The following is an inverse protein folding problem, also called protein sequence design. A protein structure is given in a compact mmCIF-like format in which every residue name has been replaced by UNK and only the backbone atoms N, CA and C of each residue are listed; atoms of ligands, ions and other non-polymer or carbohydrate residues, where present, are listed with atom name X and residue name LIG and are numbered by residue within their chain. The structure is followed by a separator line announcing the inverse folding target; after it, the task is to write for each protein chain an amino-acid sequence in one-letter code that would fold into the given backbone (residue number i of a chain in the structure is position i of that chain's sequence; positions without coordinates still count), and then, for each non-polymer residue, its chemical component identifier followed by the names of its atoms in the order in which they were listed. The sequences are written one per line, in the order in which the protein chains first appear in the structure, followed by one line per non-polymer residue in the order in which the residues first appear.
data_IF_575506571966
#
_entry.id   IF_575506571966
#
_cell.length_a   1.000
_cell.length_b   1.000
_cell.length_c   1.000
_cell.angle_alpha   90.00
_cell.angle_beta   90.00
_cell.angle_gamma   90.00
#
_symmetry.space_group_name_H-M   'P 1'
#
loop_
_entity.id
_entity.type
_entity.pdbx_description
1 polymer ?
#
# COMPACT_ATOMS: atom_id res chain seq x y z
N UNK A 1 -37.64 -12.02 5.81
CA UNK A 1 -36.36 -11.29 5.53
C UNK A 1 -35.79 -11.37 3.77
N UNK A 2 -36.65 -10.40 2.83
CA UNK A 2 -36.38 -10.56 1.37
C UNK A 2 -36.35 -9.90 0.81
N UNK A 3 -35.88 -8.58 0.81
CA UNK A 3 -35.83 -6.94 0.52
C UNK A 3 -34.44 -6.44 0.69
N UNK A 4 -34.36 -6.73 2.00
CA UNK A 4 -33.01 -5.80 2.29
C UNK A 4 -31.67 -6.37 2.28
N UNK A 5 -31.49 -8.11 2.07
CA UNK A 5 -31.29 -9.18 1.55
C UNK A 5 -30.79 -8.81 0.19
N UNK A 6 -31.59 -8.26 -0.56
CA UNK A 6 -31.66 -8.33 -2.34
C UNK A 6 -30.36 -7.44 -2.70
N UNK A 7 -31.02 -6.13 -1.88
CA UNK A 7 -30.25 -4.91 -2.06
C UNK A 7 -28.76 -4.41 -2.26
N UNK A 8 -29.12 -5.62 -0.98
CA UNK A 8 -27.41 -5.10 -0.64
C UNK A 8 -26.35 -6.07 -1.18
N UNK A 9 -27.12 -6.93 -1.96
CA UNK A 9 -26.09 -8.28 -2.89
C UNK A 9 -26.23 -7.39 -4.49
N UNK A 10 -27.08 -7.01 -4.47
CA UNK A 10 -26.93 -5.85 -5.93
C UNK A 10 -25.92 -5.04 -5.77
N UNK A 11 -26.11 -4.28 -4.82
CA UNK A 11 -25.15 -2.54 -4.43
C UNK A 11 -23.70 -3.13 -4.49
N UNK A 12 -23.42 -3.95 -3.50
CA UNK A 12 -22.04 -4.93 -3.64
C UNK A 12 -21.40 -5.58 -4.87
N UNK A 13 -22.21 -6.26 -6.01
CA UNK A 13 -22.07 -6.69 -7.34
C UNK A 13 -21.95 -5.11 -7.95
N UNK A 14 -22.54 -4.30 -8.14
CA UNK A 14 -22.45 -3.14 -9.10
C UNK A 14 -21.01 -2.65 -8.49
N UNK A 15 -20.61 -1.82 -7.36
CA UNK A 15 -19.39 -1.86 -6.92
C UNK A 15 -18.15 -3.13 -7.48
N UNK A 16 -17.92 -3.90 -7.25
CA UNK A 16 -17.10 -4.86 -7.98
C UNK A 16 -17.29 -5.29 -9.66
N UNK A 17 -18.04 -4.55 -10.04
CA UNK A 17 -17.99 -4.94 -11.54
C UNK A 17 -17.77 -3.41 -12.11
N UNK A 18 -17.65 -2.49 -11.52
CA UNK A 18 -17.58 -0.85 -11.55
C UNK A 18 -15.99 -1.02 -11.29
N UNK A 19 -15.36 -1.89 -10.06
CA UNK A 19 -13.70 -1.76 -9.66
C UNK A 19 -12.93 -2.21 -10.80
N UNK A 20 -13.49 -3.94 -11.60
CA UNK A 20 -13.01 -4.74 -12.72
C UNK A 20 -12.90 -3.82 -13.37
N UNK A 21 -13.77 -3.15 -14.13
CA UNK A 21 -14.11 -2.49 -15.37
C UNK A 21 -12.96 -1.05 -15.03
N UNK A 22 -12.96 -0.12 -14.26
CA UNK A 22 -11.97 -0.04 -13.61
C UNK A 22 -10.48 -0.09 -13.99
N UNK A 23 -10.15 -1.15 -13.15
CA UNK A 23 -9.01 -1.78 -13.28
C UNK A 23 -8.48 -2.04 -14.14
N UNK A 24 -9.50 -2.91 -15.65
CA UNK A 24 -9.23 -3.30 -16.77
C UNK A 24 -9.12 -1.99 -17.90
N UNK A 25 -10.12 -0.94 -17.22
CA UNK A 25 -9.56 0.51 -18.27
C UNK A 25 -7.94 1.32 -17.89
N UNK A 26 -7.95 0.95 -16.68
CA UNK A 26 -6.40 1.55 -16.02
C UNK A 26 -5.41 0.66 -16.60
N UNK A 27 -5.13 -0.62 -16.35
CA UNK A 27 -3.94 -1.16 -17.31
C UNK A 27 -4.33 -0.88 -18.78
N UNK A 28 -5.32 -1.02 -19.34
CA UNK A 28 -5.42 -0.61 -21.04
C UNK A 28 -4.83 0.42 -21.18
N UNK A 29 -5.11 2.01 -20.23
CA UNK A 29 -4.43 3.10 -20.51
C UNK A 29 -2.87 2.99 -20.27
N UNK A 30 -2.25 2.21 -19.39
CA UNK A 30 -1.01 2.17 -18.74
C UNK A 30 0.36 1.66 -20.26
N UNK A 31 -0.28 0.36 -20.50
CA UNK A 31 -0.06 -0.53 -22.03
C UNK A 31 0.54 0.31 -23.28
N UNK A 32 -0.57 2.09 -23.08
CA UNK A 32 0.04 2.36 -24.44
C UNK A 32 0.83 3.58 -23.89
N UNK A 33 1.27 3.73 -22.55
CA UNK A 33 2.11 4.87 -22.13
C UNK A 33 3.75 4.49 -22.22
N UNK A 34 3.69 3.26 -21.90
CA UNK A 34 5.29 3.01 -21.44
C UNK A 34 6.49 2.68 -22.96
N UNK A 35 5.60 3.47 -23.98
CA UNK A 35 6.88 3.17 -24.85
C UNK A 35 8.04 4.21 -24.99
N UNK A 36 7.79 5.50 -23.95
CA UNK A 36 8.48 6.37 -24.26
C UNK A 36 8.97 7.12 -22.53
N UNK A 37 9.60 7.04 -21.74
CA UNK A 37 10.77 7.51 -21.18
C UNK A 37 12.00 7.05 -20.60
N UNK A 38 13.10 6.64 -21.08
CA UNK A 38 14.62 6.26 -20.86
C UNK A 38 15.00 7.46 -21.18
N UNK A 39 15.68 8.60 -20.10
CA UNK A 39 16.77 9.19 -19.95
C UNK A 39 16.86 9.87 -18.45
N UNK A 40 18.06 9.51 -17.64
CA UNK A 40 19.08 9.53 -16.78
C UNK A 40 18.68 11.16 -16.33
N UNK A 41 18.64 11.40 -14.70
CA UNK A 41 19.27 12.54 -14.62
C UNK A 41 20.01 12.42 -12.66
N UNK A 42 21.25 12.69 -12.58
CA UNK A 42 21.67 13.15 -11.04
C UNK A 42 20.75 13.57 -10.22
N UNK A 43 20.35 13.38 -9.18
CA UNK A 43 19.10 13.90 -8.36
C UNK A 43 20.08 14.25 -6.69
N UNK A 44 19.86 15.59 -6.48
CA UNK A 44 20.16 15.72 -5.20
C UNK A 44 18.51 15.45 -3.96
N UNK A 45 19.00 14.53 -3.15
CA UNK A 45 18.37 13.65 -2.60
C UNK A 45 17.31 15.47 -1.73
N UNK A 46 16.13 15.46 -2.44
CA UNK A 46 15.25 16.01 -2.21
C UNK A 46 14.08 15.59 -1.94
N UNK A 47 13.96 15.03 -0.55
CA UNK A 47 12.59 14.17 -0.01
C UNK A 47 11.74 14.87 0.81
N UNK A 48 10.19 14.87 0.11
CA UNK A 48 9.17 15.83 0.88
C UNK A 48 8.27 14.79 1.76
N UNK A 49 7.92 15.24 2.91
CA UNK A 49 7.09 13.78 3.48
C UNK A 49 5.99 14.87 4.26
N UNK A 50 4.90 14.61 3.43
CA UNK A 50 3.72 15.41 4.00
C UNK A 50 2.41 14.62 3.80
N UNK A 51 1.18 15.20 4.68
CA UNK A 51 -0.14 14.43 4.83
C UNK A 51 -1.00 15.11 4.00
N UNK A 52 -2.15 14.45 2.75
CA UNK A 52 -3.28 14.60 2.40
C UNK A 52 -4.59 14.09 3.39
N UNK A 53 -5.15 14.73 3.62
CA UNK A 53 -6.60 14.20 4.94
C UNK A 53 -7.59 13.18 3.65
N UNK A 54 -7.55 12.37 4.36
CA UNK A 54 -8.42 11.36 4.36
C UNK A 54 -9.68 11.59 3.79
N UNK A 55 -11.03 10.70 2.79
CA UNK A 55 -11.98 10.64 2.93
C UNK A 55 -12.87 9.65 2.98
N UNK A 56 -13.92 9.67 3.33
CA UNK A 56 -15.34 8.65 3.54
C UNK A 56 -15.53 8.31 2.30
N UNK A 57 -15.99 7.05 2.27
CA UNK A 57 -16.76 6.20 1.27
C UNK A 57 -17.89 7.21 0.79
N UNK A 58 -18.32 8.25 1.08
CA UNK A 58 -19.37 9.13 0.67
C UNK A 58 -18.59 10.15 0.58
N UNK A 59 -17.03 10.51 0.15
CA UNK A 59 -16.07 11.48 0.37
C UNK A 59 -16.49 12.96 1.05
N UNK A 60 -16.49 12.65 2.09
CA UNK A 60 -16.68 13.58 2.87
C UNK A 60 -15.45 13.65 3.88
N UNK A 61 -14.34 14.98 3.93
CA UNK A 61 -13.38 15.39 4.66
C UNK A 61 -13.26 13.93 6.11
N UNK A 62 -12.41 13.74 6.19
CA UNK A 62 -12.21 12.49 7.71
C UNK A 62 -11.32 13.38 8.70
N UNK A 63 -11.28 13.25 9.80
CA UNK A 63 -9.91 13.53 10.30
C UNK A 63 -8.83 12.91 10.55
N UNK A 64 -9.04 11.94 9.45
CA UNK A 64 -7.84 10.77 9.41
C UNK A 64 -6.38 11.29 8.34
N UNK A 65 -5.60 11.47 8.60
CA UNK A 65 -4.47 11.80 6.89
C UNK A 65 -3.82 10.59 6.55
N UNK A 66 -4.20 10.89 5.00
CA UNK A 66 -2.76 9.75 4.57
C UNK A 66 -1.16 10.27 4.46
N UNK A 67 -0.36 9.17 4.95
CA UNK A 67 1.23 9.72 4.91
C UNK A 67 1.96 9.99 3.27
N UNK A 68 2.06 10.98 2.26
CA UNK A 68 2.75 10.70 1.10
C UNK A 68 4.50 11.13 1.12
N UNK A 69 4.99 10.75 0.94
CA UNK A 69 6.59 10.80 0.79
C UNK A 69 7.33 10.88 -0.80
N UNK A 70 7.06 11.77 -1.47
CA UNK A 70 7.97 12.27 -2.86
C UNK A 70 9.13 12.64 -2.72
N UNK A 71 9.76 12.35 -3.79
CA UNK A 71 11.12 12.65 -4.22
C UNK A 71 11.67 13.53 -5.56
N UNK A 72 10.22 14.19 -6.11
CA UNK A 72 10.45 14.77 -7.35
C UNK A 72 9.14 15.33 -7.37
N UNK A 73 9.44 16.95 -8.51
CA UNK A 73 8.42 17.28 -9.14
C UNK A 73 7.06 16.69 -9.79
N UNK A 74 7.88 15.54 -10.29
CA UNK A 74 7.03 14.62 -11.58
C UNK A 74 6.18 13.38 -10.67
N UNK A 75 6.56 12.84 -9.71
CA UNK A 75 6.22 12.32 -8.92
C UNK A 75 4.83 13.04 -8.22
N UNK A 76 4.90 14.04 -7.82
CA UNK A 76 3.83 15.43 -6.91
C UNK A 76 3.15 15.20 -8.51
N UNK A 77 3.50 15.64 -9.72
CA UNK A 77 2.40 16.10 -10.39
C UNK A 77 1.24 15.01 -10.79
N UNK A 78 2.23 13.79 -11.18
CA UNK A 78 1.58 12.71 -11.18
C UNK A 78 0.74 11.73 -9.74
N UNK A 79 0.77 12.31 -8.62
CA UNK A 79 -0.08 12.52 -7.67
C UNK A 79 -1.32 13.16 -7.98
N UNK A 80 -1.31 14.81 -8.39
CA UNK A 80 -1.98 15.67 -8.60
C UNK A 80 -3.21 14.92 -9.50
N UNK A 81 -2.68 14.86 -10.54
CA UNK A 81 -3.22 13.32 -11.85
C UNK A 81 -4.06 12.50 -11.33
N UNK A 82 -3.43 11.62 -10.04
CA UNK A 82 -3.85 11.05 -9.80
C UNK A 82 -5.26 11.39 -9.08
N UNK A 83 -5.23 12.22 -8.25
CA UNK A 83 -6.39 12.79 -7.35
C UNK A 83 -7.40 13.24 -7.77
N UNK A 84 -7.67 14.08 -9.47
CA UNK A 84 -7.59 14.80 -9.99
C UNK A 84 -8.04 16.34 -9.81
N UNK A 85 -6.47 16.37 -9.10
CA UNK A 85 -6.50 17.59 -7.90
C UNK A 85 -5.66 19.45 -8.99
N UNK A 86 -6.49 19.93 -8.51
CA UNK A 86 -6.02 21.45 -9.18
C UNK A 86 -4.96 21.52 -8.41
N UNK A 87 -4.16 21.27 -7.17
CA UNK A 87 -3.46 21.62 -6.48
C UNK A 87 -3.56 20.89 -4.55
N UNK A 88 -3.13 21.32 -4.19
CA UNK A 88 -3.10 20.87 -2.38
C UNK A 88 -3.52 22.33 -1.76
N UNK A 89 -4.19 22.20 -0.82
CA UNK A 89 -4.25 23.53 0.38
C UNK A 89 -3.57 22.78 1.95
N UNK A 90 -3.44 23.87 2.25
CA UNK A 90 -2.47 23.80 3.40
C UNK A 90 -3.69 24.45 4.35
N UNK A 91 -3.84 23.21 5.72
CA UNK A 91 -5.08 22.98 6.31
C UNK A 91 -4.95 24.25 7.96
N UNK A 92 -3.62 24.82 7.80
CA UNK A 92 -3.76 25.73 8.91
C UNK A 92 -4.35 27.41 8.57
N UNK A 93 -5.06 27.72 9.31
CA UNK A 93 -6.44 28.63 10.03
C UNK A 93 -6.88 29.63 8.96
N UNK A 94 -5.69 29.81 8.36
CA UNK A 94 -5.93 31.29 7.23
C UNK A 94 -6.85 30.71 5.97
N UNK A 95 -7.44 31.62 5.85
CA UNK A 95 -8.63 31.42 4.41
C UNK A 95 -7.74 32.15 3.09
N UNK A 96 -6.37 32.40 3.44
CA UNK A 96 -5.38 33.35 2.46
C UNK A 96 -4.53 32.18 1.94
N UNK A 97 -5.05 30.35 2.09
CA UNK A 97 -4.20 29.70 1.76
C UNK A 97 -3.61 29.58 0.19
N UNK A 98 -2.89 29.70 -0.53
CA UNK A 98 -2.89 29.24 -1.82
C UNK A 98 -2.69 28.10 -2.46
N UNK A 99 -3.41 28.01 -3.35
CA UNK A 99 -3.52 26.35 -3.88
C UNK A 99 -1.83 25.98 -4.66
N UNK A 100 -1.39 24.59 -3.88
CA UNK A 100 -0.13 24.67 -3.91
C UNK A 100 -0.09 23.57 -5.35
N UNK A 101 0.71 24.02 -6.43
CA UNK A 101 1.08 22.84 -7.22
C UNK A 101 1.91 22.25 -7.67
N UNK A 102 3.53 22.98 -6.86
CA UNK A 102 4.43 22.60 -6.85
C UNK A 102 5.17 21.89 -5.29
N UNK A 103 5.74 20.65 -5.65
CA UNK A 103 6.25 19.81 -4.48
C UNK A 103 7.40 21.04 -3.85
N UNK A 104 8.15 21.79 -4.60
CA UNK A 104 8.23 22.70 -3.86
C UNK A 104 8.16 23.78 -2.74
N UNK A 105 6.95 24.48 -2.64
CA UNK A 105 5.90 24.92 -2.11
C UNK A 105 5.02 24.28 -0.90
N UNK A 106 5.45 22.55 -1.16
CA UNK A 106 5.11 22.09 0.44
C UNK A 106 5.93 22.11 1.22
N UNK A 107 5.74 21.94 2.72
CA UNK A 107 5.66 22.31 3.74
C UNK A 107 6.02 20.93 4.25
N UNK A 108 7.15 20.21 4.74
CA UNK A 108 7.42 18.76 5.33
C UNK A 108 7.06 19.02 6.59
N UNK A 109 5.75 17.88 6.65
CA UNK A 109 4.97 17.01 7.64
C UNK A 109 3.61 17.88 8.54
N UNK A 110 3.39 18.73 7.38
CA UNK A 110 2.30 19.59 7.10
C UNK A 110 1.41 18.76 6.51
N UNK A 111 -0.01 19.22 7.30
CA UNK A 111 -1.70 18.64 6.79
C UNK A 111 -2.18 19.37 5.77
N UNK A 112 -2.54 18.66 4.33
CA UNK A 112 -2.89 19.51 3.11
C UNK A 112 -4.48 18.98 2.97
N UNK A 113 -5.66 19.34 2.23
CA UNK A 113 -6.63 19.39 1.70
C UNK A 113 -6.72 19.06 0.34
N UNK A 114 -6.91 18.31 -0.31
CA UNK A 114 -7.11 18.30 -1.71
C UNK A 114 -7.86 19.11 -2.60
N UNK A 115 -7.83 20.06 -3.34
CA UNK A 115 -8.48 21.14 -4.09
C UNK A 115 -8.66 20.33 -5.52
N UNK A 116 -9.81 19.87 -5.57
CA UNK A 116 -10.10 19.48 -7.26
C UNK A 116 -11.04 20.57 -7.82
N UNK A 117 -10.62 19.69 -9.28
CA UNK A 117 -11.03 20.60 -10.59
C UNK A 117 -12.39 20.54 -10.20
N UNK A 118 -13.73 19.80 -9.53
CA UNK A 118 -14.31 19.93 -9.29
C UNK A 118 -15.20 18.96 -8.20
N UNK A 119 -15.45 19.41 -7.29
CA UNK A 119 -15.92 19.12 -6.31
C UNK A 119 -16.65 17.84 -5.77
N UNK A 120 -17.55 17.54 -6.84
CA UNK A 120 -18.17 15.78 -7.01
C UNK A 120 -16.70 14.77 -7.19
N UNK A 121 -15.49 14.86 -7.87
CA UNK A 121 -14.40 14.25 -7.99
C UNK A 121 -13.72 13.70 -7.04
N UNK A 122 -13.45 14.60 -5.94
CA UNK A 122 -12.81 14.00 -4.65
C UNK A 122 -13.62 13.43 -3.97
N UNK A 123 -15.07 13.14 -3.89
CA UNK A 123 -16.19 12.48 -3.49
C UNK A 123 -15.67 10.31 -3.82
N UNK A 124 -15.73 10.79 -5.40
CA UNK A 124 -15.11 9.42 -6.20
C UNK A 124 -13.87 9.09 -6.25
N UNK A 125 -12.90 9.95 -6.63
CA UNK A 125 -11.55 9.35 -6.94
C UNK A 125 -10.75 9.16 -5.55
N UNK A 126 -10.49 10.48 -4.81
CA UNK A 126 -9.40 9.98 -3.66
C UNK A 126 -9.79 9.22 -2.65
N UNK A 127 -11.28 8.63 -2.79
CA UNK A 127 -11.73 7.68 -2.00
C UNK A 127 -11.74 6.30 -2.87
N UNK A 128 -12.30 6.44 -4.16
CA UNK A 128 -11.47 4.96 -4.84
C UNK A 128 -10.36 4.86 -4.49
N UNK A 129 -9.18 5.81 -4.86
CA UNK A 129 -7.55 4.90 -4.74
C UNK A 129 -7.63 4.82 -3.32
N UNK A 130 -8.09 5.10 -2.26
CA UNK A 130 -8.10 4.59 -0.78
C UNK A 130 -8.86 3.38 -0.67
N UNK A 131 -9.90 3.36 -1.49
CA UNK A 131 -11.00 1.65 -1.04
C UNK A 131 -9.91 0.43 -2.59
N UNK A 132 -9.34 1.19 -3.63
CA UNK A 132 -8.47 0.32 -4.57
C UNK A 132 -6.83 -0.24 -3.83
N UNK A 133 -6.62 0.81 -2.63
CA UNK A 133 -5.54 0.27 -1.88
C UNK A 133 -5.38 -0.77 -0.56
N UNK A 134 -6.96 -1.00 -0.19
CA UNK A 134 -7.38 -1.40 0.37
C UNK A 134 -7.82 -2.65 -0.09
N UNK A 135 -8.72 -2.96 -0.85
CA UNK A 135 -9.32 -3.66 -1.94
C UNK A 135 -7.64 -4.65 -1.94
N UNK A 136 -6.69 -3.93 -2.83
CA UNK A 136 -5.39 -4.59 -3.29
C UNK A 136 -4.99 -5.68 -2.04
N UNK A 137 -4.57 -4.70 -1.15
CA UNK A 137 -3.87 -5.37 0.54
C UNK A 137 -5.06 -6.28 0.48
N UNK A 138 -5.81 -6.41 0.44
CA UNK A 138 -6.96 -7.27 1.23
C UNK A 138 -6.98 -8.44 -0.07
N UNK A 139 -7.34 -8.75 -0.97
CA UNK A 139 -6.84 -9.54 -1.96
C UNK A 139 -5.36 -10.36 -1.80
N UNK A 140 -4.30 -9.28 -2.02
CA UNK A 140 -3.37 -9.62 -1.86
C UNK A 140 -3.16 -11.07 -0.60
N UNK A 141 -3.20 -10.43 0.58
CA UNK A 141 -3.43 -11.67 1.92
C UNK A 141 -4.29 -12.45 1.51
N UNK A 142 -5.65 -12.26 1.09
CA UNK A 142 -6.44 -13.93 0.84
C UNK A 142 -5.26 -14.68 0.03
N UNK A 143 -4.63 -14.41 -1.14
CA UNK A 143 -4.02 -15.13 -2.26
C UNK A 143 -3.07 -15.51 -1.55
N UNK A 144 -1.94 -15.07 -0.70
CA UNK A 144 -0.52 -15.08 0.17
C UNK A 144 -1.31 -16.34 1.22
N UNK A 145 -2.34 -15.75 1.69
CA UNK A 145 -3.19 -16.68 2.83
C UNK A 145 -3.08 -18.26 1.71
N UNK A 146 -4.23 -18.21 0.97
CA UNK A 146 -4.51 -19.34 0.24
C UNK A 146 -3.44 -20.07 0.07
N UNK A 147 -2.25 -19.62 -0.91
CA UNK A 147 -1.43 -20.62 -1.56
C UNK A 147 -0.34 -20.94 -0.10
N UNK A 148 -0.23 -20.17 0.62
CA UNK A 148 0.74 -20.76 1.65
C UNK A 148 -0.35 -22.12 2.58
N UNK A 149 -1.63 -21.97 2.50
CA UNK A 149 -2.44 -23.10 2.87
C UNK A 149 -2.33 -24.28 1.88
N UNK A 150 -2.21 -23.96 0.83
CA UNK A 150 -2.31 -25.42 -0.16
C UNK A 150 -0.73 -25.56 -0.23
N UNK A 151 0.16 -24.75 -0.31
CA UNK A 151 1.52 -25.09 0.14
C UNK A 151 1.89 -25.94 0.46
N UNK A 152 1.66 -25.07 2.29
CA UNK A 152 2.66 -25.92 3.51
C UNK A 152 1.61 -26.63 4.32
N UNK A 153 0.18 -26.85 3.99
CA UNK A 153 -0.92 -27.27 4.81
C UNK A 153 -1.45 -26.90 5.86
N UNK A 154 -0.80 -26.00 6.37
CA UNK A 154 -1.10 -25.55 7.69
C UNK A 154 -2.04 -24.46 7.67
N UNK A 155 -3.06 -24.17 8.57
CA UNK A 155 -4.06 -23.04 8.10
C UNK A 155 -3.03 -21.45 9.06
N UNK A 156 -2.97 -20.42 7.89
CA UNK A 156 -2.62 -18.95 8.30
C UNK A 156 -3.78 -18.58 8.55
N UNK A 157 -3.59 -17.31 9.50
CA UNK A 157 -4.53 -16.56 10.08
C UNK A 157 -3.92 -14.72 9.28
N UNK A 158 -5.05 -13.86 9.52
CA UNK A 158 -4.34 -12.29 9.12
C UNK A 158 -4.46 -11.71 10.62
N UNK A 159 -3.03 -11.63 11.26
CA UNK A 159 -3.12 -10.95 12.49
C UNK A 159 -3.80 -9.61 11.99
N UNK A 160 -4.17 -9.24 12.97
CA UNK A 160 -5.25 -8.14 12.79
C UNK A 160 -4.46 -6.80 13.46
N UNK A 161 -3.19 -6.75 14.35
CA UNK A 161 -2.71 -5.55 14.48
C UNK A 161 -1.51 -5.08 13.08
N UNK A 162 -1.46 -4.19 12.44
CA UNK A 162 -0.27 -3.65 11.36
C UNK A 162 0.59 -2.71 12.37
N UNK A 163 0.42 -2.07 13.13
CA UNK A 163 1.55 -1.52 13.87
C UNK A 163 1.82 -1.59 15.10
N UNK A 164 2.66 -1.81 15.13
CA UNK A 164 3.97 -2.10 16.36
C UNK A 164 4.04 -0.38 16.92
N UNK A 165 3.83 -0.50 17.77
CA UNK A 165 4.54 0.57 18.65
C UNK A 165 5.27 0.73 19.68
N UNK A 166 6.15 1.30 20.28
CA UNK A 166 7.22 1.22 21.35
C UNK A 166 6.19 1.15 22.85
N UNK A 167 6.92 1.67 23.63
CA UNK A 167 6.37 1.55 25.27
C UNK A 167 5.92 3.04 25.51
N UNK A 168 6.86 4.27 24.82
CA UNK A 168 5.81 5.06 24.31
C UNK A 168 4.38 5.42 23.96
N UNK A 169 4.41 4.70 23.24
CA UNK A 169 3.18 4.78 22.12
C UNK A 169 3.48 5.17 20.59
N UNK A 170 4.75 5.31 20.53
CA UNK A 170 5.55 5.81 19.03
C UNK A 170 5.46 4.83 17.99
N UNK A 171 4.93 4.86 16.79
CA UNK A 171 5.21 3.96 15.69
C UNK A 171 6.51 3.18 15.46
N UNK A 172 7.34 2.44 15.80
CA UNK A 172 8.27 1.79 15.53
C UNK A 172 8.19 0.54 14.24
N UNK A 173 7.33 0.48 14.01
CA UNK A 173 7.43 -0.13 12.86
C UNK A 173 5.60 -0.73 12.03
N UNK A 174 5.34 -0.41 11.24
CA UNK A 174 4.29 -0.15 10.08
C UNK A 174 4.30 -1.84 9.04
N UNK A 175 3.34 -2.82 9.00
CA UNK A 175 3.27 -3.87 7.88
C UNK A 175 1.70 -3.63 6.79
N UNK A 176 1.90 -3.77 5.35
CA UNK A 176 0.56 -3.80 4.98
C UNK A 176 0.17 -4.34 5.23
N UNK A 177 1.00 -5.70 5.54
CA UNK A 177 -0.49 -6.99 6.20
C UNK A 177 0.63 -8.12 7.38
N UNK A 178 -0.19 -8.87 7.90
CA UNK A 178 0.96 -9.48 8.32
C UNK A 178 -0.03 -11.06 8.80
N UNK A 179 0.72 -11.86 7.94
CA UNK A 179 0.32 -13.40 8.05
C UNK A 179 1.05 -14.31 9.04
N UNK A 180 0.06 -14.73 9.92
CA UNK A 180 0.94 -15.63 11.09
C UNK A 180 0.11 -17.08 11.27
N UNK A 181 0.89 -17.90 11.88
CA UNK A 181 0.64 -19.44 12.20
C UNK A 181 1.12 -19.62 13.12
N UNK A 182 1.43 -20.93 13.85
CA UNK A 182 1.86 -21.78 15.06
C UNK A 182 3.35 -21.54 14.93
N UNK A 183 3.90 -21.56 13.68
CA UNK A 183 5.62 -21.90 13.44
C UNK A 183 5.78 -20.35 12.92
N UNK A 184 5.23 -19.75 11.98
CA UNK A 184 5.99 -18.87 10.81
C UNK A 184 4.88 -17.59 11.38
N UNK A 185 6.07 -16.17 10.76
CA UNK A 185 5.44 -14.93 10.52
C UNK A 185 5.65 -14.57 9.25
N UNK A 186 4.72 -13.61 8.68
CA UNK A 186 4.98 -13.32 7.20
C UNK A 186 4.67 -11.34 7.00
N UNK A 187 5.63 -11.00 7.10
CA UNK A 187 5.60 -9.18 6.79
C UNK A 187 5.36 -8.81 5.20
N UNK A 188 4.34 -8.50 5.52
CA UNK A 188 3.49 -8.37 3.94
C UNK A 188 4.26 -6.15 3.27
N UNK A 189 4.87 -5.92 2.53
CA UNK A 189 4.78 -4.68 1.81
C UNK A 189 4.23 -4.77 0.76
N UNK A 190 2.76 -3.85 0.31
CA UNK A 190 2.31 -3.76 -0.59
C UNK A 190 2.33 -2.64 -1.36
N UNK A 191 2.91 -2.29 -2.67
CA UNK A 191 3.02 -1.11 -3.35
C UNK A 191 2.37 -1.57 -4.95
N UNK A 192 1.69 0.04 -5.08
CA UNK A 192 1.34 -0.12 -6.36
C UNK A 192 2.59 -0.52 -7.66
N UNK A 193 3.55 0.36 -7.09
CA UNK A 193 4.73 0.21 -8.10
C UNK A 193 5.57 0.20 -6.68
N UNK A 194 6.90 -1.29 -7.36
CA UNK A 194 7.94 -1.58 -6.42
C UNK A 194 8.92 -1.23 -6.83
N UNK A 195 9.49 -0.31 -6.13
CA UNK A 195 11.59 -0.17 -6.47
C UNK A 195 11.98 -0.59 -5.62
N UNK A 196 13.10 -0.64 -5.63
CA UNK A 196 14.65 -1.54 -5.38
C UNK A 196 14.50 -0.79 -3.32
N UNK A 197 13.91 0.41 -3.34
CA UNK A 197 14.15 0.84 -1.73
C UNK A 197 12.88 0.10 -1.03
N UNK A 198 11.84 0.00 -1.64
CA UNK A 198 10.56 -0.66 -1.15
C UNK A 198 11.37 -2.21 -1.13
N UNK A 199 12.04 -3.42 -1.34
CA UNK A 199 12.38 -4.22 -1.01
C UNK A 199 13.34 -3.88 -0.18
N UNK A 200 14.81 -3.35 -0.52
CA UNK A 200 15.79 -3.07 0.88
C UNK A 200 14.84 -3.00 2.22
N UNK A 201 14.02 -2.06 2.23
CA UNK A 201 13.62 -1.43 3.34
C UNK A 201 12.20 -2.86 3.93
N UNK A 202 11.83 -3.33 2.95
CA UNK A 202 11.16 -4.69 3.47
C UNK A 202 12.23 -5.89 4.45
N UNK A 203 13.72 -5.78 3.57
CA UNK A 203 14.51 -6.83 4.01
C UNK A 203 15.09 -6.18 5.78
N UNK A 204 15.65 -4.63 5.47
CA UNK A 204 15.64 -4.31 6.85
C UNK A 204 15.03 -4.17 8.39
N UNK A 205 13.77 -4.07 7.65
CA UNK A 205 12.62 -4.97 8.82
C UNK A 205 12.25 -5.79 9.20
N UNK A 206 12.58 -6.97 8.38
CA UNK A 206 12.65 -8.30 9.19
C UNK A 206 13.83 -8.50 9.91
N UNK A 207 14.81 -7.76 9.73
CA UNK A 207 16.30 -7.47 10.64
C UNK A 207 16.18 -7.08 11.52
N UNK A 208 15.02 -6.17 11.88
CA UNK A 208 15.53 -5.37 13.00
C UNK A 208 13.58 -5.48 13.80
N UNK A 209 13.26 -6.76 12.80
CA UNK A 209 11.91 -6.94 13.62
C UNK A 209 12.06 -7.88 15.49
N UNK A 210 12.81 -7.95 15.34
CA UNK A 210 13.16 -9.53 16.53
C UNK A 210 13.48 -8.29 17.90
N UNK A 211 14.47 -7.36 17.55
CA UNK A 211 14.47 -6.01 19.00
C UNK A 211 13.46 -4.81 18.85
N UNK A 212 12.45 -4.75 17.48
CA UNK A 212 11.55 -3.89 18.25
C UNK A 212 10.44 -4.63 18.86
N UNK A 213 10.20 -5.82 18.13
CA UNK A 213 9.27 -6.20 19.38
C UNK A 213 9.37 -6.25 20.96
N UNK A 214 11.07 -6.70 20.84
CA UNK A 214 11.17 -6.71 22.50
C UNK A 214 11.00 -4.90 23.20
N UNK A 215 11.40 -3.80 22.49
CA UNK A 215 10.83 -2.66 22.51
C UNK A 215 9.35 -2.22 22.91
N UNK A 216 8.29 -3.31 22.19
CA UNK A 216 7.19 -3.16 22.34
C UNK A 216 6.36 -3.48 23.53
N UNK A 217 5.10 -3.55 24.15
CA UNK A 217 4.52 -3.49 25.35
C UNK A 217 3.33 -4.48 25.39
N UNK A 218 3.32 -4.34 23.52
CA UNK A 218 2.03 -5.71 23.27
C UNK A 218 2.40 -6.61 23.24
N UNK A 219 1.13 -7.39 23.99
CA UNK A 219 1.44 -8.85 24.40
C UNK A 219 1.09 -9.51 23.02
N UNK A 220 0.31 -9.29 22.05
CA UNK A 220 -0.19 -9.62 20.93
C UNK A 220 0.76 -9.56 19.82
N UNK A 221 1.61 -8.98 19.59
CA UNK A 221 2.79 -8.71 18.76
C UNK A 221 4.07 -10.10 19.44
N UNK A 222 4.22 -9.87 20.52
CA UNK A 222 5.47 -10.61 21.46
C UNK A 222 4.86 -12.11 21.36
N UNK A 223 3.53 -12.84 20.97
CA UNK A 223 3.62 -13.88 20.32
C UNK A 223 4.42 -14.04 18.99
N UNK A 224 4.46 -13.37 18.30
CA UNK A 224 5.59 -13.27 16.99
C UNK A 224 6.73 -13.66 17.09
N UNK A 225 7.12 -13.19 18.65
CA UNK A 225 8.98 -13.02 18.67
C UNK A 225 9.57 -14.68 18.48
N UNK A 226 9.34 -15.60 18.65
CA UNK A 226 9.56 -16.96 18.42
C UNK A 226 9.75 -17.94 17.24
N UNK A 227 8.97 -16.91 15.93
CA UNK A 227 8.67 -17.50 14.68
C UNK A 227 9.20 -17.27 14.11
N UNK A 228 9.47 -18.36 12.89
CA UNK A 228 10.57 -18.25 11.92
C UNK A 228 9.41 -17.14 11.05
N UNK A 229 10.35 -15.90 9.89
CA UNK A 229 10.08 -14.95 9.63
C UNK A 229 10.14 -15.13 8.30
N UNK A 230 9.40 -14.62 7.27
CA UNK A 230 9.72 -14.23 6.34
C UNK A 230 8.83 -13.00 5.62
N UNK A 231 9.32 -12.36 4.81
CA UNK A 231 8.93 -10.94 3.93
C UNK A 231 8.45 -11.51 2.75
N UNK A 232 7.20 -11.00 2.48
CA UNK A 232 6.20 -10.88 1.26
C UNK A 232 6.47 -9.17 0.66
N UNK A 233 7.16 -9.64 -0.66
CA UNK A 233 7.18 -8.04 -1.60
C UNK A 233 5.62 -8.01 -2.62
N UNK A 234 4.84 -7.46 -2.28
CA UNK A 234 3.88 -7.46 -3.01
C UNK A 234 3.45 -5.83 -4.05
N UNK A 235 3.44 -6.60 -5.29
CA UNK A 235 2.90 -4.99 -6.48
C UNK A 235 2.83 -5.19 -7.21
N UNK A 236 1.70 -4.41 -7.85
CA UNK A 236 0.96 -4.57 -9.22
C UNK A 236 1.48 -4.36 -10.68
N UNK A 237 2.45 -3.42 -9.91
CA UNK A 237 3.79 -3.05 -11.19
C UNK A 237 5.21 -3.41 -10.30
N UNK A 238 5.03 -5.00 -11.00
CA UNK A 238 6.31 -5.51 -10.10
C UNK A 238 7.44 -5.95 -11.27
N UNK A 239 8.40 -5.37 -12.10
CA UNK A 239 9.03 -5.61 -12.45
C UNK A 239 9.75 -7.01 -12.67
N UNK A 240 10.25 -8.24 -13.42
CA UNK A 240 10.79 -9.14 -13.39
C UNK A 240 12.19 -9.15 -13.10
N UNK A 241 13.38 -8.35 -13.13
CA UNK A 241 14.29 -7.77 -12.69
C UNK A 241 14.33 -7.42 -11.28
N UNK A 242 13.22 -6.97 -10.66
CA UNK A 242 13.18 -6.48 -9.08
C UNK A 242 12.43 -7.54 -8.63
N UNK A 243 11.86 -8.46 -9.34
CA UNK A 243 11.27 -9.64 -8.58
C UNK A 243 12.49 -10.74 -8.39
N UNK A 244 13.19 -10.98 -9.58
CA UNK A 244 14.78 -11.36 -9.07
C UNK A 244 15.48 -11.21 -8.01
N UNK A 245 15.71 -9.83 -7.89
CA UNK A 245 16.30 -9.24 -6.87
C UNK A 245 15.64 -9.43 -5.37
N UNK A 246 14.22 -9.48 -5.47
CA UNK A 246 14.00 -9.92 -4.21
C UNK A 246 13.48 -11.30 -3.76
N UNK A 247 13.89 -12.48 -4.70
CA UNK A 247 13.78 -13.56 -4.24
C UNK A 247 14.99 -14.00 -4.16
N UNK A 248 16.01 -13.71 -4.79
CA UNK A 248 17.49 -13.68 -3.82
C UNK A 248 18.36 -13.44 -2.68
N UNK A 249 16.88 -11.75 -2.28
CA UNK A 249 17.15 -11.87 -0.94
C UNK A 249 15.87 -12.49 -0.35
N UNK A 250 15.65 -13.83 -0.10
CA UNK A 250 14.86 -14.43 0.43
C UNK A 250 13.46 -14.11 0.72
N UNK A 251 12.87 -13.42 -0.70
CA UNK A 251 11.37 -12.68 -0.26
C UNK A 251 10.74 -13.01 -1.28
N UNK A 252 9.45 -13.45 -0.30
CA UNK A 252 8.70 -14.60 -1.27
C UNK A 252 7.77 -12.92 -2.60
N UNK A 253 7.81 -13.26 -3.69
CA UNK A 253 7.20 -12.06 -4.63
C UNK A 253 5.63 -12.44 -4.76
N UNK A 254 4.91 -11.50 -5.01
CA UNK A 254 3.25 -11.73 -5.39
C UNK A 254 3.29 -10.37 -6.57
N UNK A 255 2.33 -10.68 -7.64
CA UNK A 255 2.55 -10.09 -8.31
C UNK A 255 1.26 -10.09 -9.51
N UNK A 256 0.45 -9.55 -10.13
CA UNK A 256 -0.34 -9.94 -11.07
C UNK A 256 0.16 -10.73 -12.40
N UNK A 257 -0.50 -11.72 -12.69
CA UNK A 257 -0.35 -12.44 -13.43
C UNK A 257 -1.50 -13.37 -14.30
N UNK A 258 -2.01 -13.15 -15.31
CA UNK A 258 -3.17 -13.69 -16.35
C UNK A 258 -4.81 -13.12 -15.66
N UNK A 259 -4.70 -11.92 -14.51
CA UNK A 259 -5.87 -11.79 -14.05
C UNK A 259 -5.77 -12.41 -12.64
N UNK A 260 -5.37 -13.13 -12.12
CA UNK A 260 -5.39 -13.14 -10.63
C UNK A 260 -3.84 -12.63 -10.01
N UNK A 261 -3.77 -12.40 -8.41
CA UNK A 261 -1.96 -12.42 -8.37
C UNK A 261 -1.61 -14.19 -7.93
N UNK A 262 -0.41 -13.83 -8.82
CA UNK A 262 0.21 -14.77 -8.72
C UNK A 262 1.23 -14.82 -6.86
N UNK A 263 2.09 -16.17 -6.53
CA UNK A 263 2.85 -15.72 -5.65
C UNK A 263 3.86 -16.98 -5.59
N UNK A 264 5.36 -15.99 -6.03
CA UNK A 264 6.39 -16.98 -5.87
C UNK A 264 7.53 -17.07 -5.03
N UNK A 265 7.67 -17.86 -4.78
CA UNK A 265 8.13 -18.99 -3.22
C UNK A 265 9.70 -19.59 -3.49
N UNK A 266 11.01 -18.28 -2.95
CA UNK A 266 12.08 -18.86 -3.11
C UNK A 266 12.44 -20.07 -3.19
N UNK A 267 13.54 -20.75 -3.54
CA UNK A 267 13.65 -21.82 -3.42
C UNK A 267 14.49 -22.12 -1.99
N UNK A 268 15.32 -21.42 -1.12
CA UNK A 268 15.58 -21.36 -0.51
C UNK A 268 15.00 -20.94 0.88
N UNK A 269 13.36 -20.38 0.86
CA UNK A 269 12.31 -20.50 1.36
C UNK A 269 11.20 -21.65 1.79
N UNK A 270 11.52 -22.32 0.48
CA UNK A 270 10.73 -23.52 0.18
C UNK A 270 11.50 -24.62 1.17
N UNK A 271 12.87 -24.03 1.59
CA UNK A 271 13.11 -25.27 2.65
C UNK A 271 13.08 -25.12 4.05
N UNK A 272 12.62 -24.12 3.85
CA UNK A 272 11.78 -23.46 5.49
C UNK A 272 10.25 -23.66 6.08
N UNK A 273 9.76 -23.66 4.84
CA UNK A 273 8.25 -24.11 4.60
C UNK A 273 7.76 -24.81 4.92
#
# INVERSE_FOLDING_TARGET
MTLMTLVITFALNDLFIFGIYYLYNFYQRKKKGYANANKNRNKVDFKQIFYIQEYDEEGHPCQKFCKYKLDNQEEFLHLLKRLDAKGLLLMDDNDDSNVITSLFDIITNQQYRVVAAHPFVIKNKVTCMQIEDKIMEKEILITIKDTLNKYVKIPFEIFSDRILKDQNGVTIMKSDGILVSDEYVFLCEAKHEVVIENINNLVQQLQEFPSKIQQANDPTFKLLLRKKRFGVACGVMFSESLREIAKNLGLIVVFPDNGYYKVEIPDEVSLWL
#
